data_IF_041342288657
#
_entry.id   IF_041342288657
#
_cell.length_a   1.000
_cell.length_b   1.000
_cell.length_c   1.000
_cell.angle_alpha   90.00
_cell.angle_beta   90.00
_cell.angle_gamma   90.00
#
_symmetry.space_group_name_H-M   'P 1'
#
loop_
_entity.id
_entity.type
_entity.pdbx_description
1 polymer ?
#
# COMPACT_ATOMS: atom_id res chain seq x y z
N UNK A 1 -1.34 -45.02 -43.50
CA UNK A 1 -1.15 -46.03 -42.64
C UNK A 1 0.11 -45.79 -41.99
N UNK A 2 0.11 -45.11 -40.36
CA UNK A 2 -0.31 -45.95 -39.36
C UNK A 2 0.48 -45.32 -38.43
N UNK A 3 0.44 -44.45 -37.43
CA UNK A 3 -0.69 -44.80 -36.52
C UNK A 3 -0.17 -45.00 -35.11
N UNK A 4 0.75 -43.97 -34.91
CA UNK A 4 1.53 -44.38 -33.37
C UNK A 4 0.69 -43.48 -32.24
N UNK A 5 -0.34 -44.69 -31.65
CA UNK A 5 -1.00 -44.81 -30.66
C UNK A 5 -0.38 -44.31 -29.22
N UNK A 6 -0.60 -43.29 -28.30
CA UNK A 6 -0.67 -43.14 -27.19
C UNK A 6 -1.88 -43.73 -26.30
N UNK A 7 -1.13 -44.56 -25.19
CA UNK A 7 -1.50 -44.92 -24.38
C UNK A 7 -2.06 -44.22 -23.21
N UNK A 8 -3.41 -44.28 -22.61
CA UNK A 8 -3.55 -43.48 -22.01
C UNK A 8 -3.49 -43.97 -20.29
N UNK A 9 -2.42 -43.17 -19.68
CA UNK A 9 -2.51 -43.31 -17.96
C UNK A 9 -3.96 -43.27 -17.64
N UNK A 10 -4.36 -44.41 -16.33
CA UNK A 10 -5.38 -44.54 -15.64
C UNK A 10 -5.20 -44.00 -14.42
N UNK A 11 -5.58 -42.73 -14.08
CA UNK A 11 -5.41 -42.11 -12.53
C UNK A 11 -6.59 -43.04 -12.05
N UNK A 12 -5.87 -43.87 -11.32
CA UNK A 12 -6.86 -44.61 -10.05
C UNK A 12 -6.92 -43.35 -8.82
N UNK A 13 -8.82 -43.26 -8.69
CA UNK A 13 -9.17 -43.14 -7.75
C UNK A 13 -9.08 -43.49 -5.93
N UNK A 14 -8.58 -42.64 -5.47
CA UNK A 14 -8.27 -42.78 -4.03
C UNK A 14 -9.25 -42.22 -3.43
N UNK A 15 -10.04 -42.41 -2.74
CA UNK A 15 -10.70 -42.81 -0.94
C UNK A 15 -10.76 -40.76 -0.63
N UNK A 16 -12.24 -40.68 -0.94
CA UNK A 16 -13.05 -39.71 0.06
C UNK A 16 -12.68 -39.94 1.67
N UNK A 17 -11.62 -38.98 2.25
CA UNK A 17 -11.11 -39.08 3.52
C UNK A 17 -11.50 -37.69 4.25
N UNK A 18 -12.75 -37.77 5.30
CA UNK A 18 -12.74 -36.49 6.09
C UNK A 18 -11.77 -36.48 7.01
N UNK A 19 -11.15 -35.52 6.35
CA UNK A 19 -9.97 -35.31 7.66
C UNK A 19 -10.99 -33.35 7.88
N UNK A 20 -10.83 -33.10 9.20
CA UNK A 20 -11.46 -32.06 9.46
C UNK A 20 -10.62 -30.90 9.57
N UNK A 21 -10.78 -29.62 9.27
CA UNK A 21 -10.07 -28.69 9.28
C UNK A 21 -9.94 -28.13 10.57
N UNK A 22 -8.83 -28.02 10.59
CA UNK A 22 -7.89 -27.86 12.43
C UNK A 22 -7.80 -26.16 11.71
N UNK A 23 -8.81 -25.64 13.03
CA UNK A 23 -9.28 -24.38 12.99
C UNK A 23 -7.92 -24.01 14.03
N UNK A 24 -7.03 -22.56 13.45
CA UNK A 24 -6.71 -22.06 14.72
C UNK A 24 -7.06 -21.54 15.46
N UNK A 25 -6.10 -22.02 17.13
CA UNK A 25 -7.39 -21.55 18.03
C UNK A 25 -7.41 -20.20 17.95
N UNK A 26 -8.58 -19.82 19.07
CA UNK A 26 -9.18 -18.04 19.00
C UNK A 26 -8.11 -17.54 19.83
N UNK A 27 -8.45 -16.73 19.92
CA UNK A 27 -7.19 -15.01 20.01
C UNK A 27 -7.22 -15.19 21.90
N UNK A 28 -7.65 -15.88 22.73
CA UNK A 28 -7.70 -16.01 24.20
C UNK A 28 -6.50 -17.01 25.23
N UNK A 29 -5.70 -17.92 23.85
CA UNK A 29 -5.15 -18.97 24.93
C UNK A 29 -3.87 -18.47 24.14
N UNK A 30 -2.95 -17.57 24.45
CA UNK A 30 -1.73 -17.44 24.25
C UNK A 30 -0.59 -16.96 25.67
N UNK A 31 -1.33 -16.77 26.69
CA UNK A 31 -0.19 -16.11 27.64
C UNK A 31 -0.72 -16.92 28.58
N UNK A 32 0.74 -17.78 29.06
CA UNK A 32 0.95 -18.88 29.46
C UNK A 32 2.46 -18.87 30.32
N UNK A 33 2.95 -17.70 31.14
CA UNK A 33 4.08 -17.85 31.75
C UNK A 33 4.16 -16.71 32.94
N UNK A 34 3.71 -17.25 34.34
CA UNK A 34 3.29 -16.39 35.45
C UNK A 34 4.44 -15.45 35.69
N UNK A 35 3.45 -14.61 36.65
CA UNK A 35 3.46 -13.62 37.66
C UNK A 35 2.49 -13.64 38.49
N UNK A 36 2.95 -14.13 39.92
CA UNK A 36 2.25 -14.31 41.05
C UNK A 36 1.98 -12.88 41.82
N UNK A 37 0.91 -12.39 41.88
CA UNK A 37 0.85 -10.85 42.70
C UNK A 37 -0.94 -10.90 43.20
N UNK A 38 -0.93 -11.76 44.58
CA UNK A 38 -1.88 -11.07 46.13
C UNK A 38 -3.01 -10.61 45.80
N UNK A 39 -4.36 -11.45 46.57
CA UNK A 39 -5.33 -10.99 46.62
C UNK A 39 -6.12 -9.62 47.42
N UNK A 40 -7.02 -9.06 46.82
CA UNK A 40 -7.43 -8.37 48.06
C UNK A 40 -9.07 -7.95 47.81
N UNK A 41 -9.77 -8.55 49.01
CA UNK A 41 -11.06 -8.36 48.86
C UNK A 41 -11.83 -7.24 49.36
N UNK A 42 -12.66 -7.02 49.05
CA UNK A 42 -13.87 -6.45 49.66
C UNK A 42 -14.71 -4.93 48.43
N UNK A 43 -16.27 -4.58 48.78
CA UNK A 43 -17.25 -5.35 48.75
C UNK A 43 -18.05 -4.74 47.94
N UNK A 44 -19.44 -5.24 47.46
CA UNK A 44 -20.28 -4.54 46.50
C UNK A 44 -21.62 -3.11 46.98
N UNK A 45 -21.91 -2.47 46.25
CA UNK A 45 -23.17 -1.64 46.44
C UNK A 45 -24.31 -1.36 45.53
N UNK A 46 -25.28 -1.96 45.42
CA UNK A 46 -26.57 -2.53 45.48
C UNK A 46 -26.83 -1.08 44.16
N UNK A 47 -28.01 -1.96 43.56
CA UNK A 47 -28.98 -1.85 42.40
C UNK A 47 -30.05 -0.85 42.89
N UNK A 48 -30.34 0.16 41.88
CA UNK A 48 -31.53 1.10 42.12
C UNK A 48 -32.05 1.20 40.60
N UNK A 49 -33.52 0.84 40.77
CA UNK A 49 -34.50 0.73 39.81
C UNK A 49 -35.03 1.77 39.22
N UNK A 50 -35.91 1.61 37.96
CA UNK A 50 -35.63 2.75 37.01
C UNK A 50 -37.40 3.49 36.71
N UNK A 51 -37.14 4.63 36.21
CA UNK A 51 -38.83 5.45 35.41
C UNK A 51 -38.83 5.45 34.41
N UNK A 52 -40.11 5.40 34.13
CA UNK A 52 -41.12 5.40 32.70
C UNK A 52 -41.22 6.63 32.00
N UNK A 53 -41.04 6.45 30.44
CA UNK A 53 -41.72 7.49 29.57
C UNK A 53 -41.80 8.69 29.70
N UNK A 54 -41.98 9.72 28.67
CA UNK A 54 -42.76 10.63 28.09
C UNK A 54 -42.11 11.35 27.02
N UNK A 55 -42.78 11.14 25.98
CA UNK A 55 -42.86 12.28 24.45
C UNK A 55 -43.24 13.78 24.61
N UNK A 56 -42.54 14.74 24.06
CA UNK A 56 -43.40 15.44 23.18
C UNK A 56 -42.43 15.86 21.95
N UNK A 57 -43.27 15.48 21.46
CA UNK A 57 -43.83 16.62 20.48
C UNK A 57 -43.12 17.72 19.38
N UNK A 58 -43.02 17.76 18.23
CA UNK A 58 -42.76 18.66 17.31
C UNK A 58 -42.73 20.25 17.84
N UNK A 59 -41.92 21.03 17.86
CA UNK A 59 -42.33 22.81 17.42
C UNK A 59 -40.78 23.59 16.72
N UNK A 60 -41.44 24.32 16.04
CA UNK A 60 -40.16 25.02 15.46
C UNK A 60 -38.89 25.73 15.85
N UNK A 61 -38.06 25.18 15.05
CA UNK A 61 -37.18 26.57 15.22
C UNK A 61 -36.49 27.36 14.39
N UNK A 62 -36.86 28.62 14.65
CA UNK A 62 -36.23 29.40 13.44
C UNK A 62 -35.25 30.09 13.30
N UNK A 63 -34.86 29.91 11.82
CA UNK A 63 -33.52 29.99 11.91
C UNK A 63 -32.98 31.70 11.90
N UNK A 64 -32.58 32.28 13.04
CA UNK A 64 -31.30 33.77 12.94
C UNK A 64 -30.04 32.95 12.19
N UNK A 65 -30.03 33.51 10.94
CA UNK A 65 -28.49 34.04 10.55
C UNK A 65 -27.43 34.71 11.29
N UNK A 66 -26.41 34.18 11.45
CA UNK A 66 -25.35 35.37 12.20
C UNK A 66 -24.33 35.73 11.52
N UNK A 67 -24.04 36.68 11.03
CA UNK A 67 -23.52 37.60 10.13
C UNK A 67 -22.33 37.98 11.52
N UNK A 68 -21.02 37.37 11.14
CA UNK A 68 -19.79 37.96 11.74
C UNK A 68 -19.48 39.37 11.67
N UNK A 69 -19.17 40.50 12.70
CA UNK A 69 -18.37 41.83 12.16
C UNK A 69 -17.33 41.78 11.63
N UNK A 70 -17.11 42.32 10.94
CA UNK A 70 -16.34 43.14 9.91
C UNK A 70 -14.88 43.98 10.73
N UNK A 71 -13.90 43.70 10.92
CA UNK A 71 -12.42 44.40 11.64
C UNK A 71 -11.58 43.82 13.08
N UNK A 72 -11.09 43.13 12.68
CA UNK A 72 -9.73 43.02 13.73
C UNK A 72 -8.67 41.98 13.06
N UNK A 73 -7.83 43.09 12.37
CA UNK A 73 -6.57 42.60 12.21
C UNK A 73 -5.87 41.42 13.16
N UNK A 74 -5.88 40.39 13.50
CA UNK A 74 -4.76 39.65 14.11
C UNK A 74 -3.83 38.68 12.59
N UNK A 75 -2.65 39.30 12.91
CA UNK A 75 -1.41 38.45 12.13
C UNK A 75 -1.75 37.09 12.46
N UNK A 76 -2.45 36.12 12.12
CA UNK A 76 -2.06 35.04 12.28
C UNK A 76 -0.87 34.47 11.57
N UNK A 77 0.42 34.41 12.22
CA UNK A 77 1.49 33.59 11.65
C UNK A 77 0.83 32.11 11.95
N UNK A 78 0.53 31.43 10.57
CA UNK A 78 0.51 30.09 10.67
C UNK A 78 2.16 29.83 10.84
N UNK A 79 2.38 29.04 12.08
CA UNK A 79 3.49 28.43 11.50
C UNK A 79 3.76 26.83 10.62
N UNK A 80 3.34 27.13 9.68
CA UNK A 80 3.82 26.02 8.03
C UNK A 80 5.27 26.18 8.67
N UNK A 81 5.56 24.86 8.88
CA UNK A 81 6.93 24.24 9.10
C UNK A 81 7.97 24.50 7.94
N UNK A 82 9.51 24.74 7.92
CA UNK A 82 10.25 25.64 7.45
C UNK A 82 10.00 25.50 5.88
N UNK A 83 9.83 27.01 5.79
CA UNK A 83 9.49 27.52 4.18
C UNK A 83 11.07 27.06 3.65
N UNK A 84 10.84 26.23 2.81
CA UNK A 84 12.16 26.26 1.79
C UNK A 84 12.58 27.00 0.93
N UNK A 85 13.03 28.12 1.39
CA UNK A 85 13.52 29.27 0.57
C UNK A 85 14.97 29.03 0.29
N UNK A 86 15.30 29.12 -0.87
CA UNK A 86 16.81 28.83 -1.31
C UNK A 86 17.46 27.27 -1.50
N UNK A 87 16.26 26.42 -1.89
CA UNK A 87 16.59 25.29 -2.43
C UNK A 87 16.12 25.34 -4.05
N UNK A 88 17.65 24.84 -5.31
CA UNK A 88 17.28 24.81 -6.41
C UNK A 88 16.42 23.81 -6.62
N UNK A 89 16.03 23.50 -7.67
CA UNK A 89 14.58 22.47 -8.11
C UNK A 89 15.92 21.46 -8.93
N UNK A 90 15.39 20.48 -8.16
CA UNK A 90 16.13 19.05 -8.30
C UNK A 90 15.02 17.92 -9.42
N UNK A 91 15.52 18.03 -10.88
CA UNK A 91 14.83 16.96 -11.51
C UNK A 91 15.27 15.53 -11.62
N UNK A 92 14.20 15.19 -11.55
CA UNK A 92 14.25 13.34 -11.64
C UNK A 92 13.54 12.86 -13.00
N UNK A 93 14.54 12.03 -13.84
CA UNK A 93 14.46 11.64 -15.16
C UNK A 93 13.40 10.06 -14.74
N UNK A 94 11.94 9.77 -15.26
CA UNK A 94 11.48 8.57 -14.98
C UNK A 94 11.33 7.76 -16.46
N UNK A 95 11.47 6.60 -16.06
CA UNK A 95 11.34 5.71 -16.96
C UNK A 95 10.33 5.13 -16.60
N UNK A 96 8.72 5.12 -17.30
CA UNK A 96 7.39 4.30 -17.56
C UNK A 96 7.69 2.84 -17.86
N UNK A 97 7.37 1.96 -17.39
CA UNK A 97 7.42 0.53 -17.67
C UNK A 97 5.96 -0.20 -17.55
N UNK A 98 5.30 0.05 -19.01
CA UNK A 98 3.59 0.07 -18.81
C UNK A 98 3.14 1.33 -18.62
N UNK A 99 2.06 1.22 -19.68
CA UNK A 99 1.67 3.12 -19.76
C UNK A 99 0.24 2.93 -19.77
N UNK A 100 -0.72 1.87 -18.78
CA UNK A 100 -2.49 1.74 -18.74
C UNK A 100 -2.83 3.21 -17.60
N UNK A 101 -4.19 2.81 -17.36
CA UNK A 101 -4.56 3.51 -16.72
C UNK A 101 -4.39 4.27 -15.49
N UNK A 102 -3.27 3.49 -14.58
CA UNK A 102 -2.69 4.17 -13.79
C UNK A 102 -1.61 4.96 -13.68
N UNK A 103 -0.41 4.50 -14.87
CA UNK A 103 0.49 4.99 -15.57
C UNK A 103 0.09 6.72 -15.93
N UNK A 104 -0.76 6.23 -16.77
CA UNK A 104 -1.82 7.81 -17.53
C UNK A 104 -2.19 8.68 -16.53
N UNK A 105 -2.21 8.46 -15.32
CA UNK A 105 -3.28 9.22 -14.71
C UNK A 105 -2.05 9.94 -13.78
N UNK A 106 -0.80 8.87 -13.56
CA UNK A 106 0.32 9.50 -12.61
C UNK A 106 0.80 10.47 -13.26
N UNK A 107 1.07 10.20 -14.79
CA UNK A 107 1.29 11.26 -15.58
C UNK A 107 0.58 12.53 -15.06
N UNK A 108 -0.65 12.84 -15.54
CA UNK A 108 -1.64 13.51 -15.46
C UNK A 108 -1.52 14.29 -13.80
N UNK A 109 -1.11 13.33 -12.44
CA UNK A 109 -0.58 14.04 -11.63
C UNK A 109 0.38 14.66 -11.67
N UNK A 110 1.03 14.28 -11.76
CA UNK A 110 2.50 15.09 -11.80
C UNK A 110 2.04 16.53 -12.28
N UNK A 111 1.76 16.86 -13.76
CA UNK A 111 1.16 17.91 -14.20
C UNK A 111 0.36 18.89 -13.39
N UNK A 112 -0.93 18.20 -12.54
CA UNK A 112 -1.39 18.95 -11.52
C UNK A 112 -0.47 19.33 -10.42
N UNK A 113 -0.25 18.62 -9.82
CA UNK A 113 0.93 18.28 -8.61
C UNK A 113 2.51 19.51 -9.05
N UNK A 114 2.28 19.83 -10.51
CA UNK A 114 3.79 20.42 -10.35
C UNK A 114 4.01 22.19 -9.58
N UNK A 115 3.73 22.47 -9.84
CA UNK A 115 3.33 24.03 -9.30
C UNK A 115 3.85 23.86 -7.42
N UNK A 116 3.09 22.68 -6.66
CA UNK A 116 3.32 22.09 -5.50
C UNK A 116 4.87 21.34 -5.23
N UNK A 117 4.60 20.70 -6.20
CA UNK A 117 6.06 19.90 -6.06
C UNK A 117 6.99 20.83 -6.28
N UNK A 118 7.17 21.81 -7.21
CA UNK A 118 8.59 22.64 -7.09
C UNK A 118 9.00 23.93 -6.28
N UNK A 119 7.26 24.00 -5.41
CA UNK A 119 7.19 25.17 -4.47
C UNK A 119 7.60 24.39 -3.09
N UNK A 120 6.86 23.75 -3.05
CA UNK A 120 6.61 22.82 -1.27
C UNK A 120 7.95 22.03 -1.23
N UNK A 121 8.17 21.53 -2.25
CA UNK A 121 8.96 20.22 -2.55
C UNK A 121 10.31 19.84 -3.12
N UNK A 122 11.23 21.43 -4.18
CA UNK A 122 12.02 21.20 -4.39
C UNK A 122 11.76 20.21 -5.35
N UNK A 123 11.14 19.56 -6.52
CA UNK A 123 10.87 18.95 -6.59
C UNK A 123 10.50 18.91 -8.54
N UNK A 124 11.01 18.45 -9.47
CA UNK A 124 10.18 18.56 -10.66
C UNK A 124 10.57 17.16 -11.30
N UNK A 125 9.44 16.59 -11.90
CA UNK A 125 9.64 15.42 -12.26
C UNK A 125 9.54 15.35 -13.95
N UNK A 126 10.00 14.73 -15.25
CA UNK A 126 10.38 14.59 -16.16
C UNK A 126 10.50 13.12 -16.79
N UNK A 127 8.93 12.73 -17.98
CA UNK A 127 8.98 11.38 -17.92
C UNK A 127 10.09 11.33 -19.56
N UNK A 128 10.72 10.39 -19.19
CA UNK A 128 11.75 10.76 -20.48
C UNK A 128 12.09 9.29 -21.31
N UNK A 129 11.32 8.35 -20.86
CA UNK A 129 10.84 6.83 -21.74
C UNK A 129 9.76 6.34 -21.03
N UNK A 130 9.59 5.85 -21.90
CA UNK A 130 8.36 5.09 -21.77
C UNK A 130 8.26 3.45 -22.64
N UNK A 131 8.35 1.77 -21.68
CA UNK A 131 8.01 1.13 -22.74
C UNK A 131 6.98 0.34 -22.16
N UNK A 132 5.62 -0.10 -23.28
CA UNK A 132 4.98 -0.79 -23.30
C UNK A 132 4.89 -2.19 -23.95
N UNK A 133 4.50 -3.15 -23.58
CA UNK A 133 4.29 -4.63 -24.28
C UNK A 133 4.05 -4.64 -25.56
N UNK A 134 3.05 -3.74 -25.81
CA UNK A 134 2.21 -3.84 -27.37
C UNK A 134 3.88 -2.51 -28.73
N UNK A 135 4.17 -1.73 -28.13
CA UNK A 135 5.13 -0.72 -28.80
C UNK A 135 6.35 -0.58 -28.62
N UNK A 136 6.98 -1.79 -27.64
CA UNK A 136 8.25 -1.53 -26.98
C UNK A 136 8.75 -0.07 -26.28
N UNK A 137 9.83 -0.63 -25.81
CA UNK A 137 10.62 1.18 -25.61
C UNK A 137 10.54 2.12 -26.40
N UNK A 138 9.84 3.29 -25.95
CA UNK A 138 10.47 5.02 -26.53
C UNK A 138 10.95 5.60 -26.14
N UNK A 139 11.69 6.59 -26.36
CA UNK A 139 12.33 7.75 -25.35
C UNK A 139 11.44 8.82 -25.64
N UNK A 140 10.83 9.90 -24.78
CA UNK A 140 10.17 10.81 -24.97
C UNK A 140 10.86 12.37 -24.85
N UNK A 141 10.37 13.17 -25.86
CA UNK A 141 11.25 14.36 -25.66
C UNK A 141 10.91 15.38 -24.53
N UNK A 142 11.87 16.30 -23.95
CA UNK A 142 11.29 16.99 -22.75
C UNK A 142 10.13 17.77 -23.54
N UNK A 143 9.20 17.79 -24.51
CA UNK A 143 8.21 18.41 -24.31
C UNK A 143 7.01 17.69 -24.56
N UNK A 144 6.27 17.40 -23.45
CA UNK A 144 5.30 16.81 -23.45
C UNK A 144 3.81 17.86 -23.68
N UNK A 145 3.71 18.40 -25.02
CA UNK A 145 3.29 19.41 -26.00
C UNK A 145 2.30 19.02 -25.35
N UNK A 146 1.33 20.52 -25.11
CA UNK A 146 -0.51 20.27 -24.35
C UNK A 146 -1.23 19.34 -25.95
N UNK A 147 -2.37 18.92 -24.91
CA UNK A 147 -3.43 18.35 -25.56
C UNK A 147 -3.95 17.43 -26.41
N UNK A 148 -4.18 16.51 -25.59
CA UNK A 148 -4.99 15.07 -25.89
C UNK A 148 -3.61 13.42 -26.53
N UNK A 149 -4.60 12.49 -26.81
CA UNK A 149 -4.19 11.45 -27.40
C UNK A 149 -3.18 11.77 -28.23
N UNK A 150 -1.99 12.28 -28.50
CA UNK A 150 -1.46 12.56 -29.76
C UNK A 150 -0.63 11.19 -30.09
N UNK A 151 -0.95 11.07 -31.10
CA UNK A 151 -0.53 9.65 -32.00
C UNK A 151 1.29 9.97 -31.75
N UNK A 152 1.78 8.85 -30.97
CA UNK A 152 3.36 8.86 -30.65
C UNK A 152 4.25 9.01 -32.01
N UNK A 153 5.31 10.19 -31.48
CA UNK A 153 6.25 10.43 -32.65
C UNK A 153 6.67 9.22 -33.47
N UNK A 154 6.90 9.49 -34.70
CA UNK A 154 7.06 8.90 -35.74
C UNK A 154 8.41 7.97 -35.19
N UNK A 155 8.30 6.70 -35.57
CA UNK A 155 9.68 5.95 -35.61
C UNK A 155 10.87 6.18 -36.53
N UNK A 156 11.80 6.73 -35.65
CA UNK A 156 13.40 7.08 -36.91
C UNK A 156 13.88 5.37 -35.69
N UNK A 157 14.27 4.29 -36.34
CA UNK A 157 15.43 4.12 -36.74
C UNK A 157 15.87 3.11 -35.34
N UNK A 158 15.56 1.99 -35.14
CA UNK A 158 15.96 0.82 -34.51
C UNK A 158 15.53 0.05 -33.72
N UNK A 159 15.62 -1.51 -34.07
CA UNK A 159 15.02 -2.74 -34.10
C UNK A 159 14.32 -3.06 -32.63
N UNK A 160 13.37 -3.33 -32.99
CA UNK A 160 12.25 -4.16 -31.73
C UNK A 160 12.83 -4.35 -30.83
N UNK A 161 13.36 -3.74 -29.37
CA UNK A 161 13.82 -3.93 -28.39
C UNK A 161 12.42 -4.40 -27.29
N UNK A 162 12.93 -5.78 -26.80
CA UNK A 162 12.32 -5.83 -25.55
C UNK A 162 12.31 -4.63 -24.46
N UNK A 163 11.04 -5.00 -23.68
CA UNK A 163 11.08 -4.09 -22.36
C UNK A 163 12.49 -4.12 -21.54
N UNK A 164 12.98 -5.31 -21.36
CA UNK A 164 14.18 -5.16 -20.51
C UNK A 164 15.28 -4.59 -20.87
N UNK A 165 15.39 -4.77 -22.39
CA UNK A 165 16.29 -4.14 -23.28
C UNK A 165 16.56 -2.55 -23.48
N UNK A 166 15.30 -2.13 -23.54
CA UNK A 166 14.86 -0.42 -23.23
C UNK A 166 15.16 -0.14 -21.57
N UNK A 167 15.00 -0.38 -20.84
CA UNK A 167 15.22 -0.46 -19.17
C UNK A 167 16.91 0.04 -18.91
N UNK A 168 17.90 -1.52 -19.66
CA UNK A 168 18.59 -1.29 -19.46
C UNK A 168 19.69 -0.25 -20.43
N UNK A 169 19.05 -0.22 -21.64
CA UNK A 169 19.62 0.99 -22.66
C UNK A 169 19.47 2.53 -21.50
N UNK A 170 18.22 2.52 -21.40
CA UNK A 170 17.30 3.71 -20.63
C UNK A 170 18.60 4.42 -19.81
N UNK A 171 19.25 3.13 -19.17
CA UNK A 171 20.10 2.99 -17.35
C UNK A 171 21.41 3.54 -18.01
N UNK A 172 22.14 3.37 -19.50
CA UNK A 172 23.22 3.53 -20.28
C UNK A 172 23.49 4.70 -20.14
N UNK A 173 21.96 5.39 -21.08
CA UNK A 173 21.84 7.10 -21.68
C UNK A 173 21.63 7.73 -21.05
N UNK A 174 21.30 7.33 -19.60
CA UNK A 174 20.59 8.75 -18.46
C UNK A 174 21.80 7.86 -17.09
N UNK A 175 22.95 7.60 -17.51
CA UNK A 175 23.70 7.22 -16.23
C UNK A 175 24.29 8.07 -15.85
N UNK A 176 24.11 9.70 -16.36
CA UNK A 176 24.68 11.31 -15.05
C UNK A 176 23.27 11.21 -14.26
N UNK A 177 22.11 10.88 -14.41
CA UNK A 177 20.77 10.93 -13.91
C UNK A 177 20.95 9.63 -12.60
N UNK A 178 21.49 8.82 -12.82
CA UNK A 178 21.38 7.31 -12.03
C UNK A 178 22.89 8.17 -11.16
N UNK A 179 23.77 8.47 -11.20
CA UNK A 179 24.99 8.81 -10.50
C UNK A 179 24.56 9.57 -9.37
N UNK A 180 23.30 10.56 -9.77
CA UNK A 180 23.06 12.14 -9.01
C UNK A 180 21.93 11.24 -8.75
N UNK A 181 21.58 9.86 -7.95
CA UNK A 181 20.44 9.31 -7.97
C UNK A 181 18.78 9.86 -8.13
N UNK A 182 19.00 10.83 -9.76
CA UNK A 182 17.63 11.17 -10.04
C UNK A 182 17.00 10.32 -11.02
N UNK A 183 17.54 9.23 -11.52
CA UNK A 183 16.59 8.14 -12.56
C UNK A 183 16.13 7.18 -11.41
N UNK A 184 14.36 6.98 -12.11
CA UNK A 184 13.83 6.27 -11.21
C UNK A 184 12.85 5.58 -12.74
N UNK A 185 12.75 4.06 -12.15
CA UNK A 185 11.90 3.51 -13.29
C UNK A 185 10.76 3.33 -12.51
N UNK A 186 9.30 3.39 -12.94
CA UNK A 186 7.86 3.16 -12.49
C UNK A 186 7.27 2.19 -13.04
N UNK A 187 7.19 1.02 -12.21
CA UNK A 187 6.62 -0.48 -12.93
C UNK A 187 5.19 -0.33 -12.45
N UNK A 188 4.26 -0.52 -13.59
CA UNK A 188 2.98 -0.36 -13.67
C UNK A 188 2.29 -1.63 -14.92
N UNK A 189 3.04 -2.73 -15.11
CA UNK A 189 2.83 -3.74 -15.64
C UNK A 189 1.90 -4.61 -15.26
N UNK A 190 0.99 -5.66 -15.84
CA UNK A 190 0.29 -6.30 -15.49
C UNK A 190 0.60 -7.20 -14.28
N UNK A 191 0.14 -8.06 -13.39
CA UNK A 191 0.67 -9.16 -12.93
C UNK A 191 1.10 -10.90 -13.69
N UNK A 192 1.73 -11.18 -13.59
CA UNK A 192 1.96 -12.71 -13.88
C UNK A 192 2.00 -13.40 -12.66
N UNK A 193 0.65 -13.91 -11.99
CA UNK A 193 0.04 -14.78 -11.22
C UNK A 193 1.06 -15.78 -10.68
N UNK A 194 1.41 -16.52 -11.70
CA UNK A 194 2.54 -17.70 -11.76
C UNK A 194 3.85 -17.21 -11.55
N UNK A 195 4.10 -16.35 -11.84
CA UNK A 195 6.05 -15.98 -11.88
C UNK A 195 6.41 -14.39 -11.35
N UNK A 196 5.54 -13.70 -11.05
CA UNK A 196 6.07 -12.49 -11.23
C UNK A 196 6.53 -11.67 -12.41
N UNK A 197 6.56 -12.56 -13.30
CA UNK A 197 7.66 -12.06 -14.56
C UNK A 197 6.58 -11.05 -15.47
N UNK A 198 7.36 -10.44 -16.04
CA UNK A 198 8.83 -9.57 -16.04
C UNK A 198 8.99 -8.52 -15.48
N UNK A 199 8.04 -8.07 -14.32
CA UNK A 199 8.24 -7.19 -13.64
C UNK A 199 9.36 -7.14 -12.93
N UNK A 200 9.90 -8.44 -12.00
CA UNK A 200 10.89 -8.80 -11.47
C UNK A 200 12.09 -8.34 -12.02
N UNK A 201 12.44 -9.00 -13.56
CA UNK A 201 13.46 -8.83 -14.45
C UNK A 201 13.68 -7.33 -14.80
N UNK A 202 12.47 -6.49 -15.33
CA UNK A 202 12.31 -5.05 -15.08
C UNK A 202 12.99 -4.49 -14.13
N UNK A 203 12.47 -4.56 -12.49
CA UNK A 203 13.06 -4.10 -11.36
C UNK A 203 14.76 -4.35 -11.26
N UNK A 204 14.97 -6.14 -11.85
CA UNK A 204 16.39 -6.39 -11.57
C UNK A 204 17.57 -5.22 -12.53
N UNK A 205 16.93 -5.06 -13.25
CA UNK A 205 17.69 -4.56 -14.29
C UNK A 205 17.64 -3.40 -14.18
N UNK A 206 16.94 -2.05 -13.63
CA UNK A 206 16.85 -0.70 -13.23
C UNK A 206 17.56 -0.58 -12.28
N UNK A 207 17.48 -1.51 -11.15
CA UNK A 207 18.45 -1.45 -9.85
C UNK A 207 20.19 -1.57 -9.77
N UNK A 208 20.25 -2.68 -10.94
CA UNK A 208 21.77 -2.59 -11.69
C UNK A 208 21.91 -1.63 -12.42
N UNK A 209 20.89 -0.93 -13.07
CA UNK A 209 21.59 0.01 -13.70
C UNK A 209 21.73 1.55 -13.06
N UNK A 210 21.40 1.19 -11.53
CA UNK A 210 21.57 2.48 -11.00
C UNK A 210 20.73 3.59 -10.81
N UNK A 211 19.02 2.95 -10.94
CA UNK A 211 17.98 3.70 -11.25
C UNK A 211 17.03 3.69 -9.52
N UNK A 212 16.48 4.44 -9.05
CA UNK A 212 15.49 4.13 -8.15
C UNK A 212 14.29 3.00 -8.45
N UNK A 213 13.54 2.46 -7.95
CA UNK A 213 12.33 1.43 -8.71
C UNK A 213 11.39 1.82 -7.54
N UNK A 214 10.13 2.32 -8.17
CA UNK A 214 8.84 2.30 -7.66
C UNK A 214 7.97 1.47 -8.18
N UNK A 215 7.00 0.57 -7.85
CA UNK A 215 6.02 -0.14 -8.41
C UNK A 215 4.82 -0.36 -7.80
N UNK A 216 3.64 -0.51 -8.93
CA UNK A 216 2.23 -0.86 -8.42
C UNK A 216 1.88 -2.15 -8.39
N UNK A 217 2.92 -2.60 -9.28
CA UNK A 217 2.70 -4.30 -9.79
C UNK A 217 3.07 -5.23 -8.34
N UNK A 218 2.32 -6.14 -8.15
CA UNK A 218 2.48 -7.33 -6.50
C UNK A 218 3.89 -8.32 -6.65
N UNK A 219 3.86 -8.64 -8.12
CA UNK A 219 4.57 -9.87 -8.67
C UNK A 219 6.15 -9.57 -8.48
N UNK A 220 6.77 -8.33 -8.10
CA UNK A 220 7.98 -8.22 -7.28
C UNK A 220 8.13 -7.87 -6.18
N UNK A 221 7.18 -7.58 -5.42
CA UNK A 221 6.94 -7.70 -3.75
C UNK A 221 6.93 -9.11 -3.33
N UNK A 222 5.65 -9.85 -4.39
CA UNK A 222 5.39 -11.11 -3.77
C UNK A 222 6.11 -12.58 -3.96
N UNK A 223 6.63 -12.18 -4.99
CA UNK A 223 7.76 -13.63 -5.22
C UNK A 223 9.22 -13.41 -5.12
N UNK A 224 10.02 -11.92 -4.86
CA UNK A 224 10.95 -11.65 -5.09
C UNK A 224 11.75 -10.47 -4.33
N UNK A 225 10.62 -10.23 -3.49
CA UNK A 225 11.09 -8.93 -2.21
C UNK A 225 12.42 -9.01 -1.57
N UNK A 226 12.83 -10.25 -0.98
CA UNK A 226 14.22 -10.40 -0.61
C UNK A 226 15.40 -9.82 -1.35
N UNK A 227 15.24 -10.56 -2.57
CA UNK A 227 16.22 -10.68 -3.69
C UNK A 227 16.63 -8.90 -3.81
N UNK A 228 15.23 -8.66 -4.46
CA UNK A 228 15.37 -7.01 -5.04
C UNK A 228 15.62 -6.01 -3.76
N UNK A 229 15.10 -6.27 -2.38
CA UNK A 229 15.75 -5.05 -1.66
C UNK A 229 17.33 -5.28 -1.38
N UNK A 230 17.37 -6.45 -1.30
CA UNK A 230 19.35 -6.77 -1.51
C UNK A 230 19.86 -6.40 -2.24
N UNK A 231 19.01 -5.91 -3.85
CA UNK A 231 19.93 -5.53 -4.83
C UNK A 231 19.75 -3.88 -4.74
N UNK A 232 18.71 -3.84 -4.05
CA UNK A 232 18.56 -2.15 -3.83
C UNK A 232 19.50 -1.82 -2.71
N UNK A 233 19.75 -2.01 -2.14
CA UNK A 233 20.50 -1.93 -0.65
C UNK A 233 21.79 -1.77 -1.73
N UNK A 234 22.47 -2.79 -2.24
CA UNK A 234 23.89 -2.92 -2.93
C UNK A 234 23.85 -1.95 -3.73
N UNK A 235 22.63 -1.14 -4.79
CA UNK A 235 23.15 -0.31 -5.53
C UNK A 235 22.67 1.36 -4.73
N UNK A 236 22.99 1.06 -3.43
CA UNK A 236 22.95 2.63 -2.88
C UNK A 236 21.30 3.15 -3.56
N UNK A 237 20.30 2.62 -3.93
CA UNK A 237 18.62 2.68 -4.02
C UNK A 237 17.73 2.28 -3.44
N UNK A 238 16.35 2.68 -4.13
CA UNK A 238 15.21 2.75 -3.27
C UNK A 238 14.62 1.71 -4.42
N UNK A 239 13.38 0.71 -3.48
CA UNK A 239 12.90 -0.48 -3.96
C UNK A 239 11.42 -0.09 -3.17
N UNK A 240 10.34 0.65 -3.64
CA UNK A 240 9.36 0.92 -2.96
C UNK A 240 8.14 0.43 -3.92
N UNK A 241 6.62 0.39 -3.72
CA UNK A 241 6.12 0.00 -3.94
C UNK A 241 4.44 0.04 -2.95
N UNK A 242 4.26 1.24 -2.92
CA UNK A 242 3.06 1.26 -1.54
C UNK A 242 1.98 1.37 -2.43
N UNK A 243 1.76 1.29 -4.24
CA UNK A 243 0.96 1.17 -4.73
C UNK A 243 0.42 -0.56 -5.05
N UNK A 244 1.18 -1.14 -4.44
CA UNK A 244 1.02 -2.52 -4.98
C UNK A 244 -0.29 -3.57 -3.68
N UNK A 245 -0.06 -2.49 -2.86
CA UNK A 245 -1.42 -3.07 -1.73
C UNK A 245 -2.04 -1.91 -1.24
N UNK A 246 -3.78 -2.54 -1.52
CA UNK A 246 -4.78 -0.96 -0.86
C UNK A 246 -4.17 0.30 -1.97
N UNK A 247 -4.05 0.02 -2.91
CA UNK A 247 -3.86 1.35 -4.02
C UNK A 247 -2.77 2.76 -3.48
N UNK A 248 -3.28 3.44 -2.57
CA UNK A 248 -2.47 4.50 -2.43
C UNK A 248 -3.06 4.93 -1.20
N UNK A 249 -3.39 3.91 -0.19
CA UNK A 249 -3.84 4.22 1.32
C UNK A 249 -2.26 3.79 2.13
N UNK A 250 -2.09 4.39 2.95
CA UNK A 250 -0.21 4.32 3.80
C UNK A 250 -0.24 2.92 4.26
N UNK A 251 0.19 1.79 3.90
CA UNK A 251 0.48 0.32 4.44
C UNK A 251 2.21 0.48 4.37
N UNK A 252 2.79 0.26 3.97
CA UNK A 252 4.40 0.36 4.05
C UNK A 252 4.52 1.51 4.63
N UNK A 253 4.55 2.80 3.92
CA UNK A 253 5.20 3.84 4.17
C UNK A 253 4.73 4.24 5.69
N UNK A 254 3.28 3.91 6.17
CA UNK A 254 3.17 3.72 8.15
C UNK A 254 3.69 3.37 8.22
N UNK A 255 4.37 2.06 8.17
CA UNK A 255 5.26 0.93 8.85
C UNK A 255 6.70 1.65 8.63
N UNK A 256 7.12 1.67 7.77
CA UNK A 256 8.50 3.00 7.19
C UNK A 256 8.71 3.81 8.14
N UNK A 257 7.84 4.56 7.95
CA UNK A 257 8.16 6.53 8.27
C UNK A 257 7.47 6.79 9.55
N UNK A 258 6.26 5.95 10.25
CA UNK A 258 6.05 6.29 10.96
C UNK A 258 6.12 5.76 12.66
N UNK A 259 6.27 4.66 11.89
CA UNK A 259 6.52 3.28 13.64
C UNK A 259 7.66 2.60 13.22
N UNK A 260 8.54 3.99 13.73
CA UNK A 260 10.32 3.52 13.99
C UNK A 260 10.17 2.80 15.41
N UNK A 261 11.04 1.31 15.36
CA UNK A 261 10.99 0.77 16.62
C UNK A 261 9.65 -0.15 17.50
N UNK A 262 8.58 -0.10 16.49
CA UNK A 262 7.56 -1.23 16.57
C UNK A 262 8.01 -2.15 15.57
N UNK A 263 7.24 -3.72 16.13
CA UNK A 263 7.47 -5.04 14.78
C UNK A 263 6.19 -4.89 15.10
N UNK A 264 5.57 -5.76 13.52
CA UNK A 264 4.40 -6.13 13.40
C UNK A 264 4.90 -7.26 13.14
N UNK A 265 3.76 -8.31 14.00
CA UNK A 265 3.80 -9.49 14.54
C UNK A 265 3.00 -10.21 13.81
N UNK A 266 1.57 -9.80 13.16
CA UNK A 266 0.36 -10.57 12.69
C UNK A 266 -0.41 -9.01 11.58
N UNK A 267 -0.64 -9.71 10.67
CA UNK A 267 -2.13 -9.04 9.86
C UNK A 267 -3.26 -9.93 9.88
N UNK A 268 -4.79 -9.24 9.55
CA UNK A 268 -5.32 -9.74 8.89
C UNK A 268 -5.96 -7.98 7.89
N UNK A 269 -6.57 -8.53 7.26
CA UNK A 269 -7.70 -7.84 6.31
C UNK A 269 -8.05 -8.08 5.39
N UNK A 270 -9.51 -6.99 5.05
CA UNK A 270 -10.15 -7.42 3.67
C UNK A 270 -9.85 -6.40 2.64
N UNK A 271 -9.00 -7.22 1.59
CA UNK A 271 -7.99 -6.31 1.02
C UNK A 271 -8.49 -6.57 -0.69
N UNK A 272 -9.15 -6.69 -1.31
CA UNK A 272 -9.89 -7.18 -1.98
C UNK A 272 -11.24 -6.42 -2.39
N UNK A 273 -11.43 -5.59 -2.98
CA UNK A 273 -12.65 -4.94 -3.54
C UNK A 273 -14.03 -5.77 -3.69
N UNK A 274 -13.97 -6.40 -5.00
CA UNK A 274 -14.36 -7.15 -5.91
C UNK A 274 -15.25 -8.55 -4.99
N UNK A 275 -14.50 -9.27 -4.45
CA UNK A 275 -14.92 -10.23 -3.55
C UNK A 275 -15.52 -9.44 -2.45
N UNK A 276 -15.03 -8.18 -1.69
CA UNK A 276 -15.67 -7.76 -0.45
C UNK A 276 -17.39 -7.05 -1.01
N UNK A 277 -17.04 -6.20 -2.16
CA UNK A 277 -18.58 -6.18 -2.57
C UNK A 277 -19.62 -7.32 -3.20
N UNK A 278 -19.11 -8.31 -3.53
CA UNK A 278 -19.85 -9.50 -3.74
C UNK A 278 -20.36 -9.89 -2.62
N UNK A 279 -19.45 -10.85 -1.44
CA UNK A 279 -20.12 -11.22 0.08
C UNK A 279 -21.00 -10.03 0.49
N UNK A 280 -20.96 -8.92 0.56
CA UNK A 280 -21.72 -7.79 1.01
C UNK A 280 -23.36 -7.49 0.07
N UNK A 281 -23.37 -7.73 -1.23
CA UNK A 281 -24.80 -7.89 -1.81
C UNK A 281 -24.63 -9.17 -1.40
N UNK A 282 -24.57 -10.81 -1.56
CA UNK A 282 -24.76 -11.88 -0.96
C UNK A 282 -25.53 -11.88 0.33
N UNK A 283 -25.22 -11.16 1.22
CA UNK A 283 -25.55 -10.47 2.77
C UNK A 283 -26.88 -10.28 2.73
N UNK A 284 -27.01 -9.17 1.64
CA UNK A 284 -28.38 -8.40 1.39
C UNK A 284 -29.50 -9.71 0.36
N UNK A 285 -29.22 -10.61 0.20
CA UNK A 285 -30.05 -11.36 -0.27
C UNK A 285 -29.71 -11.33 -1.89
N UNK A 286 -29.01 -10.69 -2.63
CA UNK A 286 -28.45 -10.78 -4.05
C UNK A 286 -27.99 -11.68 -4.44
N UNK A 287 -28.49 -12.27 -5.90
CA UNK A 287 -27.59 -13.45 -6.85
C UNK A 287 -26.00 -13.01 -6.24
N UNK A 288 -25.24 -14.34 -6.34
CA UNK A 288 -23.95 -13.87 -7.11
C UNK A 288 -23.56 -12.88 -8.21
N UNK A 289 -24.13 -13.87 -8.98
CA UNK A 289 -23.75 -13.55 -10.85
C UNK A 289 -24.43 -12.11 -11.12
N UNK A 290 -25.39 -11.54 -10.00
CA UNK A 290 -26.08 -9.93 -10.74
C UNK A 290 -24.90 -9.01 -9.90
N UNK A 291 -24.07 -9.26 -8.65
CA UNK A 291 -23.08 -8.51 -7.84
C UNK A 291 -21.57 -8.85 -8.59
N UNK A 292 -21.75 -10.00 -9.40
CA UNK A 292 -20.57 -9.79 -9.96
C UNK A 292 -20.66 -8.84 -11.19
N UNK A 293 -21.73 -9.35 -11.99
CA UNK A 293 -21.80 -8.43 -13.34
C UNK A 293 -21.94 -6.66 -12.77
N UNK A 294 -22.46 -6.31 -11.82
CA UNK A 294 -22.16 -4.97 -11.33
C UNK A 294 -21.09 -4.79 -11.51
N UNK A 295 -19.94 -5.11 -10.83
CA UNK A 295 -18.20 -5.31 -10.94
C UNK A 295 -17.77 -5.28 -11.83
N UNK A 296 -18.08 -5.87 -12.88
CA UNK A 296 -17.88 -5.69 -14.62
C UNK A 296 -18.31 -4.53 -15.16
N UNK A 297 -19.72 -4.33 -14.89
CA UNK A 297 -20.15 -3.32 -15.73
C UNK A 297 -19.48 -2.24 -15.07
N UNK A 298 -18.86 -2.06 -14.18
CA UNK A 298 -18.22 -0.56 -13.31
C UNK A 298 -16.63 -0.45 -13.97
N UNK A 299 -15.98 -1.64 -14.56
CA UNK A 299 -15.02 -1.97 -14.63
C UNK A 299 -13.89 -2.13 -13.73
N UNK A 300 -14.41 -2.79 -12.30
CA UNK A 300 -13.69 -2.75 -11.57
C UNK A 300 -13.17 -4.30 -11.36
N UNK A 301 -14.10 -5.02 -11.96
CA UNK A 301 -13.67 -6.42 -12.22
C UNK A 301 -13.80 -6.65 -13.60
N UNK A 302 -12.52 -7.79 -14.37
CA UNK A 302 -12.22 -8.21 -15.34
C UNK A 302 -13.98 -9.48 -15.97
N UNK A 303 -13.74 -9.29 -17.61
CA UNK A 303 -14.70 -10.39 -17.81
C UNK A 303 -14.46 -11.90 -17.36
N UNK A 304 -13.43 -12.05 -17.18
CA UNK A 304 -13.04 -13.37 -16.18
C UNK A 304 -12.31 -12.81 -14.96
N UNK A 305 -13.09 -12.77 -13.49
CA UNK A 305 -12.68 -12.54 -12.85
C UNK A 305 -12.27 -13.53 -11.61
N UNK A 306 -11.36 -14.76 -11.88
CA UNK A 306 -10.98 -15.71 -11.65
C UNK A 306 -9.51 -15.21 -10.15
N UNK A 307 -8.75 -13.97 -10.90
CA UNK A 307 -7.84 -13.79 -10.04
C UNK A 307 -8.65 -12.98 -8.60
N UNK A 308 -9.85 -12.47 -8.91
CA UNK A 308 -10.44 -12.14 -7.84
C UNK A 308 -11.33 -13.15 -6.60
N UNK A 309 -11.97 -13.52 -7.81
CA UNK A 309 -12.68 -15.04 -7.11
C UNK A 309 -12.15 -16.20 -6.40
N UNK A 310 -11.74 -16.50 -7.21
CA UNK A 310 -10.19 -17.71 -6.08
C UNK A 310 -9.49 -17.14 -5.35
N UNK A 311 -9.43 -15.71 -4.96
CA UNK A 311 -8.36 -15.05 -4.03
C UNK A 311 -7.38 -14.81 -4.22
N UNK A 312 -6.73 -15.17 -5.89
CA UNK A 312 -5.34 -15.21 -6.06
C UNK A 312 -5.17 -13.79 -5.61
N UNK A 313 -5.54 -12.77 -6.39
CA UNK A 313 -5.30 -11.51 -6.05
C UNK A 313 -5.01 -10.48 -4.29
N UNK A 314 -5.57 -11.43 -3.41
CA UNK A 314 -5.74 -11.37 -1.94
C UNK A 314 -3.86 -12.04 -1.78
N UNK A 315 -3.83 -13.47 -2.67
CA UNK A 315 -3.26 -14.29 -1.84
C UNK A 315 -1.40 -13.58 -2.19
N UNK A 316 -1.59 -12.31 -3.34
CA UNK A 316 -0.52 -11.91 -4.17
C UNK A 316 -0.55 -11.02 -2.96
N UNK A 317 -1.47 -10.65 -2.41
CA UNK A 317 -1.02 -8.71 -1.19
C UNK A 317 -0.89 -9.77 -0.18
N UNK A 318 -1.39 -10.55 0.44
CA UNK A 318 -0.80 -11.24 1.50
C UNK A 318 0.83 -11.66 1.41
N UNK A 319 1.13 -11.98 0.36
CA UNK A 319 2.81 -12.80 0.32
C UNK A 319 3.53 -11.44 0.45
N UNK A 320 2.85 -10.32 -0.63
CA UNK A 320 3.39 -9.21 -0.34
C UNK A 320 3.58 -8.60 0.79
N UNK A 321 2.52 -8.37 1.63
CA UNK A 321 2.20 -8.00 2.91
C UNK A 321 3.52 -8.94 3.97
N UNK A 322 3.50 -9.83 3.81
CA UNK A 322 3.71 -10.90 4.57
C UNK A 322 5.33 -10.77 4.57
N UNK A 323 5.56 -10.87 3.43
CA UNK A 323 7.36 -10.60 3.02
C UNK A 323 8.24 -9.46 3.53
N UNK A 324 7.26 -7.97 3.32
CA UNK A 324 7.95 -7.23 3.64
C UNK A 324 7.85 -6.65 5.20
N UNK A 325 6.51 -6.86 5.64
CA UNK A 325 6.66 -6.66 7.10
C UNK A 325 6.63 -7.66 8.49
N UNK A 326 6.42 -8.73 7.81
CA UNK A 326 7.06 -10.33 8.64
C UNK A 326 8.12 -10.57 8.51
N UNK A 327 8.81 -10.42 7.19
CA UNK A 327 9.91 -11.11 6.50
C UNK A 327 9.89 -12.50 6.24
N UNK A 328 9.01 -12.89 6.05
CA UNK A 328 8.61 -13.56 5.19
C UNK A 328 9.64 -13.90 3.80
N UNK A 329 9.76 -15.52 3.64
CA UNK A 329 10.33 -15.67 2.21
C UNK A 329 8.88 -16.85 1.50
N UNK A 330 7.73 -16.19 1.48
CA UNK A 330 6.58 -17.03 0.73
C UNK A 330 6.64 -16.41 -0.65
N UNK A 331 5.44 -17.04 -1.62
CA UNK A 331 4.84 -16.29 -2.93
C UNK A 331 3.83 -16.42 -2.62
N UNK A 332 2.74 -16.19 -3.45
CA UNK A 332 1.23 -16.28 -3.54
C UNK A 332 1.08 -18.08 -3.74
N UNK A 333 1.98 -18.80 -4.09
CA UNK A 333 1.66 -20.44 -3.89
C UNK A 333 1.68 -20.89 -2.68
N UNK A 334 2.18 -20.42 -2.11
CA UNK A 334 2.69 -20.94 -0.71
C UNK A 334 1.59 -19.99 0.52
N UNK A 335 0.83 -19.45 0.05
CA UNK A 335 -0.64 -19.04 0.90
C UNK A 335 -1.90 -19.98 0.92
N UNK A 336 -2.25 -20.19 1.50
CA UNK A 336 -3.53 -21.21 1.92
C UNK A 336 -4.73 -20.38 1.61
N UNK A 337 -5.41 -20.84 0.18
CA UNK A 337 -6.34 -20.34 -0.54
C UNK A 337 -7.54 -20.39 -0.55
N UNK A 338 -8.63 -20.32 0.02
CA UNK A 338 -10.04 -20.28 -0.53
C UNK A 338 -10.53 -18.93 -0.42
N UNK A 339 -11.46 -19.01 -2.26
CA UNK A 339 -12.09 -18.33 -2.76
C UNK A 339 -13.55 -17.76 -2.46
N UNK A 340 -14.10 -17.04 -3.19
CA UNK A 340 -15.66 -17.07 -2.76
C UNK A 340 -16.16 -17.85 -4.28
N UNK A 341 -17.45 -18.07 -4.01
CA UNK A 341 -18.25 -18.92 -5.00
C UNK A 341 -19.83 -19.12 -4.66
N UNK A 342 -21.02 -19.26 -5.95
CA UNK A 342 -21.86 -18.95 -5.65
C UNK A 342 -22.28 -19.46 -4.48
N UNK A 343 -22.15 -20.58 -3.56
CA UNK A 343 -22.48 -21.40 -2.39
C UNK A 343 -22.13 -20.72 -1.55
N UNK A 344 -21.22 -20.09 -1.75
CA UNK A 344 -20.52 -18.88 -0.29
C UNK A 344 -21.90 -18.12 -0.45
N UNK A 345 -22.85 -17.78 -0.96
CA UNK A 345 -23.94 -16.35 -0.67
C UNK A 345 -25.27 -17.22 0.48
N UNK A 346 -24.67 -18.67 0.70
CA UNK A 346 -25.61 -18.99 1.56
C UNK A 346 -25.35 -18.91 3.19
N UNK A 347 -23.85 -19.24 3.47
CA UNK A 347 -22.89 -19.10 4.54
C UNK A 347 -23.13 -17.38 4.25
N UNK A 348 -23.12 -16.67 3.29
CA UNK A 348 -23.10 -14.73 3.91
C UNK A 348 -24.08 -14.67 4.52
N UNK A 349 -25.88 -15.39 3.87
CA UNK A 349 -27.03 -15.56 4.42
C UNK A 349 -26.94 -15.48 6.18
N UNK A 350 -26.61 -17.14 6.54
CA UNK A 350 -26.91 -17.44 7.58
C UNK A 350 -25.63 -16.75 8.96
N UNK A 351 -24.42 -16.22 7.98
CA UNK A 351 -23.74 -15.37 9.49
C UNK A 351 -24.46 -14.11 9.28
N UNK A 352 -24.92 -13.74 8.28
CA UNK A 352 -26.25 -12.35 8.81
C UNK A 352 -27.05 -12.55 9.72
N UNK A 353 -27.97 -13.85 9.42
CA UNK A 353 -28.83 -13.84 10.77
C UNK A 353 -28.36 -14.40 12.10
N UNK A 354 -27.11 -14.79 11.92
CA UNK A 354 -26.59 -14.76 13.70
C UNK A 354 -26.02 -13.78 13.75
N UNK A 355 -26.10 -12.33 13.46
CA UNK A 355 -25.32 -11.13 13.75
C UNK A 355 -23.83 -10.99 13.39
N UNK A 356 -23.42 -11.87 12.59
CA UNK A 356 -21.92 -11.77 12.33
C UNK A 356 -21.78 -11.99 10.64
N UNK A 357 -21.03 -11.62 10.33
CA UNK A 357 -20.62 -10.86 9.02
C UNK A 357 -19.37 -12.04 8.07
N UNK A 358 -19.62 -12.26 7.14
CA UNK A 358 -18.50 -12.94 6.28
C UNK A 358 -18.35 -12.27 5.17
N UNK A 359 -16.51 -12.21 5.75
CA UNK A 359 -15.50 -12.02 4.89
C UNK A 359 -14.50 -12.18 4.33
N UNK A 360 -14.15 -12.01 2.93
CA UNK A 360 -12.65 -13.27 2.49
C UNK A 360 -11.11 -12.12 3.57
N UNK A 361 -11.12 -12.60 4.41
CA UNK A 361 -10.01 -12.54 5.11
C UNK A 361 -8.73 -13.02 5.07
N UNK A 362 -7.65 -11.79 4.38
CA UNK A 362 -6.54 -12.21 4.44
C UNK A 362 -5.36 -12.28 5.53
N UNK A 363 -4.65 -12.64 5.99
CA UNK A 363 -4.29 -12.79 7.15
C UNK A 363 -2.60 -13.53 6.93
N UNK A 364 -1.52 -12.85 7.59
CA UNK A 364 -0.70 -13.98 8.42
C UNK A 364 -0.07 -13.02 9.71
N UNK A 365 0.42 -14.28 10.37
CA UNK A 365 0.92 -14.69 11.67
C UNK A 365 2.26 -15.55 11.69
N UNK A 366 2.88 -15.39 12.54
CA UNK A 366 4.56 -15.79 13.22
C UNK A 366 4.09 -16.85 13.89
N UNK A 367 3.82 -18.00 13.75
CA UNK A 367 4.32 -19.01 14.45
C UNK A 367 5.54 -19.99 14.76
N UNK A 368 6.16 -19.92 15.70
CA UNK A 368 7.33 -20.02 16.49
C UNK A 368 8.26 -19.40 15.16
N UNK A 369 9.29 -19.79 14.61
CA UNK A 369 9.95 -19.54 13.60
C UNK A 369 9.62 -19.20 12.28
N UNK A 370 7.98 -20.03 11.90
CA UNK A 370 7.68 -19.87 10.41
C UNK A 370 6.96 -18.67 10.54
N UNK A 371 6.36 -18.22 9.69
CA UNK A 371 4.89 -17.19 9.16
C UNK A 371 4.24 -18.40 8.01
N UNK A 372 2.60 -18.16 9.07
CA UNK A 372 1.70 -18.67 8.13
C UNK A 372 0.82 -17.75 7.69
N UNK A 373 0.54 -17.96 6.21
CA UNK A 373 -0.85 -16.61 5.51
C UNK A 373 -1.52 -17.84 4.99
N UNK A 374 -2.81 -16.68 4.75
CA UNK A 374 -4.31 -17.70 4.52
C UNK A 374 -5.16 -16.60 3.87
N UNK A 375 -5.71 -16.73 3.05
CA UNK A 375 -7.13 -16.17 2.58
C UNK A 375 -8.15 -17.22 2.57
N UNK A 376 -9.24 -16.53 3.27
CA UNK A 376 -10.22 -17.40 3.15
C UNK A 376 -11.39 -16.79 3.57
N UNK A 377 -13.01 -17.34 3.25
CA UNK A 377 -14.09 -16.60 3.99
C UNK A 377 -14.09 -17.26 5.27
N UNK A 378 -14.23 -16.50 6.47
CA UNK A 378 -14.33 -16.40 7.85
C UNK A 378 -15.57 -15.27 8.12
N UNK A 379 -16.56 -16.11 9.21
CA UNK A 379 -17.53 -15.40 9.71
C UNK A 379 -16.51 -14.42 10.98
N UNK A 380 -17.09 -13.14 10.96
CA UNK A 380 -16.23 -12.58 11.96
C UNK A 380 -17.59 -11.89 12.96
N UNK A 381 -17.14 -11.47 14.37
CA UNK A 381 -18.55 -11.07 15.00
C UNK A 381 -18.57 -9.35 14.58
N UNK A 382 -19.91 -9.26 15.02
CA UNK A 382 -20.72 -7.96 14.07
C UNK A 382 -19.89 -6.95 15.11
N UNK A 383 -19.02 -6.95 16.25
CA UNK A 383 -18.00 -5.90 16.76
C UNK A 383 -17.09 -5.78 15.77
N UNK A 384 -16.27 -6.92 15.09
CA UNK A 384 -14.92 -6.62 14.34
C UNK A 384 -14.83 -5.54 13.94
N UNK A 385 -13.44 -5.10 13.30
CA UNK A 385 -13.53 -3.55 12.56
C UNK A 385 -13.75 -4.10 10.96
N UNK A 386 -13.44 -5.26 11.22
CA UNK A 386 -13.28 -5.88 9.08
C UNK A 386 -14.78 -6.13 9.05
N UNK A 387 -15.67 -6.22 9.89
CA UNK A 387 -16.94 -6.87 9.39
C UNK A 387 -18.04 -5.82 9.15
N UNK A 388 -17.48 -4.29 9.58
CA UNK A 388 -18.00 -3.09 9.64
C UNK A 388 -17.81 -2.56 8.18
N UNK A 389 -16.68 -3.32 7.16
CA UNK A 389 -16.63 -2.88 5.64
C UNK A 389 -17.93 -3.35 5.03
N UNK A 390 -18.26 -2.22 3.54
CA UNK A 390 -18.86 -3.00 3.45
C UNK A 390 -18.99 -2.40 1.95
N UNK A 391 -19.44 -2.56 0.62
CA UNK A 391 -19.28 -2.76 -0.79
C UNK A 391 -17.96 -3.01 -0.80
N UNK A 392 -17.28 -1.82 -1.75
CA UNK A 392 -15.79 -2.02 -2.33
C UNK A 392 -14.68 -1.33 -0.92
N UNK A 393 -15.01 -1.37 0.01
CA UNK A 393 -14.20 -0.87 0.84
C UNK A 393 -13.07 -2.21 1.44
N UNK A 394 -12.11 -1.59 2.14
CA UNK A 394 -11.03 -2.25 2.42
C UNK A 394 -10.64 -1.87 3.79
N UNK A 395 -10.00 -2.33 4.41
CA UNK A 395 -8.95 -2.17 5.35
C UNK A 395 -8.18 -3.69 6.24
N UNK A 396 -6.75 -2.76 6.57
CA UNK A 396 -5.96 -4.10 7.40
C UNK A 396 -5.41 -3.44 8.49
N UNK A 397 -6.12 -4.33 9.06
CA UNK A 397 -5.51 -4.46 10.90
C UNK A 397 -4.10 -4.93 11.24
N UNK A 398 -2.96 -4.45 11.40
CA UNK A 398 -1.55 -4.35 12.31
C UNK A 398 -1.66 -4.67 13.40
N UNK A 399 -1.70 -5.77 13.84
CA UNK A 399 -1.15 -6.44 14.97
C UNK A 399 0.36 -5.68 15.40
N UNK A 400 0.78 -5.33 16.44
CA UNK A 400 2.36 -4.65 17.04
C UNK A 400 2.72 -5.53 18.02
N UNK A 401 4.02 -5.11 18.14
CA UNK A 401 4.02 -5.56 19.89
C UNK A 401 4.77 -4.67 20.54
N UNK A 402 4.04 -3.37 20.54
CA UNK A 402 3.66 -2.19 21.84
C UNK A 402 2.61 -2.06 21.79
N UNK A 403 1.92 -1.59 20.57
CA UNK A 403 0.67 -0.43 20.21
C UNK A 403 -0.71 -1.56 20.05
N UNK A 404 -0.55 -2.81 20.27
CA UNK A 404 -1.72 -3.16 19.89
C UNK A 404 -2.17 -3.22 18.90
N UNK A 405 -3.25 -3.12 17.97
CA UNK A 405 -3.65 -3.12 16.55
C UNK A 405 -3.91 -1.90 16.36
N UNK A 406 -3.13 -1.73 15.18
CA UNK A 406 -3.73 -0.45 14.38
C UNK A 406 -3.95 -0.95 13.16
N UNK A 407 -5.68 -0.14 12.77
CA UNK A 407 -6.58 -0.39 11.43
C UNK A 407 -6.50 0.90 10.38
N UNK A 408 -6.05 0.69 9.26
CA UNK A 408 -6.13 1.42 8.03
C UNK A 408 -7.42 0.75 7.53
N UNK A 409 -8.23 1.77 6.73
CA UNK A 409 -9.14 1.27 6.63
C UNK A 409 -9.11 2.51 5.06
N UNK A 410 -9.63 2.15 3.94
CA UNK A 410 -9.82 2.65 2.64
C UNK A 410 -11.62 2.58 2.46
N UNK A 411 -12.35 3.48 2.49
CA UNK A 411 -13.48 3.73 2.18
C UNK A 411 -14.00 3.69 0.83
N UNK A 412 -13.44 3.97 0.17
CA UNK A 412 -13.22 3.62 -1.60
C UNK A 412 -12.56 3.88 -2.49
N UNK A 413 -11.79 3.22 -3.10
CA UNK A 413 -10.98 3.04 -4.37
C UNK A 413 -11.29 3.95 -5.20
N UNK A 414 -9.98 4.10 -5.91
CA UNK A 414 -9.68 5.31 -7.61
C UNK A 414 -8.46 5.43 -8.31
N UNK A 415 -8.64 5.39 -9.49
CA UNK A 415 -7.20 5.63 -10.04
C UNK A 415 -6.26 6.74 -9.44
N UNK A 416 -6.80 7.66 -9.14
CA UNK A 416 -5.97 8.36 -8.72
C UNK A 416 -5.74 8.07 -7.09
N UNK A 417 -5.97 7.42 -6.57
CA UNK A 417 -5.50 6.84 -5.34
C UNK A 417 -3.98 6.12 -5.65
N UNK A 418 -4.12 5.06 -6.49
CA UNK A 418 -3.39 3.93 -7.00
C UNK A 418 -1.86 5.01 -7.60
N UNK A 419 -2.46 6.13 -8.35
CA UNK A 419 -1.51 7.44 -8.89
C UNK A 419 -0.88 7.95 -8.03
N UNK A 420 -1.27 8.05 -6.65
CA UNK A 420 -1.32 8.74 -5.64
C UNK A 420 -0.06 8.04 -5.11
N UNK A 421 -0.02 6.79 -4.64
CA UNK A 421 0.99 5.66 -4.61
C UNK A 421 2.23 5.73 -5.00
N UNK A 422 2.69 5.69 -6.42
CA UNK A 422 3.66 6.23 -7.08
C UNK A 422 3.97 7.75 -6.90
N UNK A 423 3.37 8.80 -7.06
CA UNK A 423 3.97 9.79 -6.22
C UNK A 423 4.50 10.07 -4.95
N UNK A 424 3.78 9.29 -3.96
CA UNK A 424 4.31 9.37 -2.42
C UNK A 424 5.37 8.52 -2.22
N UNK A 425 5.61 7.96 -3.21
CA UNK A 425 7.33 6.76 -3.00
C UNK A 425 7.98 8.19 -3.85
N UNK A 426 7.82 8.40 -5.06
CA UNK A 426 8.73 9.60 -5.76
C UNK A 426 9.02 10.32 -4.89
N UNK A 427 8.01 10.90 -3.94
CA UNK A 427 8.41 12.10 -2.94
C UNK A 427 9.37 11.46 -1.85
N UNK A 428 8.93 10.10 -1.19
CA UNK A 428 10.20 9.51 -0.59
C UNK A 428 11.62 9.75 -1.01
N UNK A 429 12.18 9.10 -2.66
CA UNK A 429 12.75 9.22 -3.08
C UNK A 429 13.18 10.27 -2.98
N UNK A 430 12.70 11.62 -3.67
CA UNK A 430 12.97 12.98 -3.87
C UNK A 430 13.64 13.72 -2.24
N UNK A 431 12.79 13.02 -1.29
CA UNK A 431 13.30 13.62 0.02
C UNK A 431 14.80 13.09 0.62
N UNK A 432 14.68 11.65 0.38
CA UNK A 432 16.34 11.04 0.73
C UNK A 432 17.25 11.72 -0.05
N UNK A 433 17.05 12.02 -1.68
CA UNK A 433 18.17 12.34 -2.28
C UNK A 433 18.33 14.32 -1.66
N UNK A 434 17.83 15.23 -1.82
CA UNK A 434 17.23 16.48 -1.14
C UNK A 434 17.90 16.77 0.30
N UNK A 435 17.47 15.93 0.89
CA UNK A 435 18.44 15.42 1.96
C UNK A 435 20.06 15.44 2.18
N UNK A 436 20.24 14.53 1.65
CA UNK A 436 21.64 14.11 1.11
C UNK A 436 22.76 15.16 0.06
N UNK A 437 22.08 15.87 -0.64
CA UNK A 437 22.27 16.91 -0.84
C UNK A 437 22.47 18.41 -0.30
N UNK A 438 21.75 18.30 0.68
CA UNK A 438 21.54 19.31 1.40
C UNK A 438 23.38 19.80 2.52
N UNK A 439 23.84 21.33 2.11
CA UNK A 439 24.65 21.75 2.44
C UNK A 439 25.33 20.90 4.16
N UNK A 440 26.05 20.77 4.34
CA UNK A 440 26.67 20.62 5.53
C UNK A 440 26.35 21.85 6.72
N UNK A 441 25.13 21.39 7.58
CA UNK A 441 25.93 22.57 8.64
C UNK A 441 26.92 22.97 9.05
N UNK A 442 26.67 24.65 9.17
CA UNK A 442 28.51 25.16 9.31
C UNK A 442 28.87 24.65 10.29
N UNK A 443 29.97 24.15 10.34
CA UNK A 443 31.37 23.68 11.43
C UNK A 443 31.05 25.07 12.70
N UNK A 444 30.14 24.93 13.40
CA UNK A 444 30.48 26.06 14.53
C UNK A 444 31.95 26.67 14.97
N UNK A 445 31.84 27.78 14.22
CA UNK A 445 33.16 28.24 14.59
C UNK A 445 32.98 28.30 16.56
N UNK A 446 33.85 27.38 16.83
CA UNK A 446 34.17 27.20 18.17
C UNK A 446 34.54 28.89 18.68
N UNK A 447 34.08 30.40 19.27
CA UNK A 447 34.20 31.21 19.54
C UNK A 447 34.35 31.32 20.90
N UNK A 448 35.76 31.18 20.77
CA UNK A 448 36.68 30.72 21.97
C UNK A 448 35.97 32.53 22.78
N UNK A 449 35.37 31.97 24.12
CA UNK A 449 34.77 32.53 24.75
C UNK A 449 36.29 33.25 25.44
N UNK A 450 36.66 34.45 25.70
CA UNK A 450 37.94 34.72 26.05
C UNK A 450 36.65 35.59 27.32
N UNK A 451 37.42 34.30 28.30
CA UNK A 451 36.69 34.46 30.01
C UNK A 451 37.32 35.77 29.91
N UNK A 452 36.95 37.31 30.46
CA UNK A 452 36.81 38.12 31.06
C UNK A 452 37.27 37.70 32.50
N UNK A 453 38.35 38.13 33.31
CA UNK A 453 39.10 38.05 34.13
C UNK A 453 37.67 38.55 35.71
N UNK A 454 37.69 38.04 36.77
CA UNK A 454 36.65 37.99 37.75
C UNK A 454 36.79 39.61 38.27
N UNK A 455 36.01 40.37 38.74
CA UNK A 455 35.97 41.72 39.20
C UNK A 455 36.79 41.38 41.04
N UNK A 456 37.58 41.59 40.90
CA UNK A 456 38.37 42.23 42.36
C UNK A 456 37.44 42.42 43.78
N UNK A 457 37.34 41.36 44.17
CA UNK A 457 36.78 41.90 45.92
C UNK A 457 37.10 43.10 46.33
N UNK A 458 36.11 43.86 46.57
CA UNK A 458 36.34 45.10 47.38
C UNK A 458 36.48 44.48 49.42
N UNK A 459 37.14 44.99 49.91
CA UNK A 459 37.33 44.69 51.24
C UNK A 459 36.73 45.34 52.00
N UNK A 460 35.68 44.72 52.89
CA UNK A 460 34.58 46.47 53.70
C UNK A 460 35.17 45.49 55.04
N UNK A 461 36.15 46.22 55.53
CA UNK A 461 36.41 46.45 57.50
C UNK A 461 35.01 47.70 57.92
N UNK A 462 34.74 46.66 58.75
CA UNK A 462 33.65 47.14 59.90
C UNK A 462 32.01 47.40 59.18
#
# INVERSE_FOLDING_TARGET
MAGCARRPVQLRAAGCGRDRVRALPPSDQLDGAGHAVAAGEKRPHRAGRPLRHGRPSADRVRRRAHVPPRGAQSRRRAHCGPRIANRGLTTFDLLLIGYGNVAKRFVSLLEEQRATLARRHGLRARVIGIATRRSGGQYVAPVFRRTGPARGPAVAGAGVRTTLDFVSDACVRDAAAARKRRLVMIETTTLDIARGEPAISHVRAALSGGAHVITANKGPVAFAYRALARAARRANRRFLFEGAVMDGVPVFNLVRETLPGVRIIAFRGVVNSTTNYILTAMERGRPFAEALADMQAQGVAEADASLDLDGWDSAAKTAALANVLLGAAITPLDVERMGITPETGRLALDARAAGRRLKLVASAVRVGRRIVARVAPEELPGDDLLAGLDGQQNAIILRTDLLEEIAVAQRSGSLTQTAYALLSDLMTIARDVLNRDAPAPPRGTARATRRSPPPARRRRSL
#
